data_IF_229512849789
#
_entry.id   IF_229512849789
#
_cell.length_a   1.000
_cell.length_b   1.000
_cell.length_c   1.000
_cell.angle_alpha   90.00
_cell.angle_beta   90.00
_cell.angle_gamma   90.00
#
_symmetry.space_group_name_H-M   'P 1'
#
loop_
_entity.id
_entity.type
_entity.pdbx_description
1 polymer ?
#
# COMPACT_ATOMS: atom_id res chain seq x y z
N UNK A 1 29.16 34.69 8.36
CA UNK A 1 28.39 33.88 8.02
C UNK A 1 27.10 34.38 7.44
N UNK A 2 26.69 33.98 6.44
CA UNK A 2 25.35 34.53 5.86
C UNK A 2 24.35 34.06 6.72
N UNK A 3 23.51 34.56 6.76
CA UNK A 3 22.41 34.64 7.79
C UNK A 3 21.25 33.97 6.76
N UNK A 4 20.88 32.77 7.10
CA UNK A 4 19.63 32.40 6.43
C UNK A 4 18.53 32.43 6.70
N UNK A 5 17.49 32.50 5.82
CA UNK A 5 15.93 33.07 6.36
C UNK A 5 15.07 31.92 6.89
N UNK A 6 14.46 32.15 7.36
CA UNK A 6 13.45 30.58 8.44
C UNK A 6 12.42 30.74 6.83
N UNK A 7 12.36 29.14 6.87
CA UNK A 7 11.50 28.34 6.42
C UNK A 7 10.28 28.12 7.24
N UNK A 8 8.83 27.85 6.83
CA UNK A 8 7.92 27.08 7.35
C UNK A 8 7.78 26.12 6.51
N UNK A 9 7.97 24.91 7.46
CA UNK A 9 7.90 23.34 6.95
C UNK A 9 7.58 22.80 8.09
N UNK A 10 6.67 23.42 8.76
CA UNK A 10 5.67 22.48 10.12
C UNK A 10 4.59 22.10 9.44
N UNK A 11 4.51 20.53 8.78
CA UNK A 11 3.83 20.02 8.30
C UNK A 11 3.07 19.40 9.66
N UNK A 12 3.07 19.51 10.51
CA UNK A 12 1.87 19.81 11.61
C UNK A 12 0.66 20.80 11.77
N UNK A 13 1.30 21.89 10.68
CA UNK A 13 0.50 23.08 10.58
C UNK A 13 -0.26 23.55 9.38
N UNK A 14 0.27 22.47 8.19
CA UNK A 14 -0.48 22.58 7.01
C UNK A 14 -1.68 21.05 6.80
N UNK A 15 -3.08 22.12 6.57
CA UNK A 15 -4.03 20.86 6.00
C UNK A 15 -3.88 20.37 4.62
N UNK A 16 -3.74 18.98 5.12
CA UNK A 16 -3.95 17.71 4.11
C UNK A 16 -4.72 17.53 3.38
N UNK A 17 -5.19 17.92 2.32
CA UNK A 17 -6.23 16.92 1.68
C UNK A 17 -6.37 15.87 1.94
N UNK A 18 -7.34 15.08 1.33
CA UNK A 18 -7.46 13.67 0.97
C UNK A 18 -6.94 13.18 -0.21
N UNK A 19 -6.59 14.17 -1.24
CA UNK A 19 -5.66 13.75 -2.52
C UNK A 19 -4.12 13.87 -2.08
N UNK A 20 -3.63 14.66 -1.32
CA UNK A 20 -2.57 14.33 -0.37
C UNK A 20 -2.24 13.49 -0.03
N UNK A 21 -3.17 13.19 0.67
CA UNK A 21 -2.96 11.48 1.73
C UNK A 21 -2.75 10.44 0.64
N UNK A 22 -3.53 10.30 -0.05
CA UNK A 22 -3.78 9.57 -1.16
C UNK A 22 -2.30 9.27 -2.33
N UNK A 23 -2.44 9.94 -2.80
CA UNK A 23 -0.13 10.42 -2.47
C UNK A 23 0.39 9.68 -1.84
N UNK A 24 0.42 10.67 -0.69
CA UNK A 24 1.85 10.11 -0.52
C UNK A 24 1.80 8.55 0.15
N UNK A 25 0.58 7.80 0.74
CA UNK A 25 0.34 6.57 0.82
C UNK A 25 0.54 5.68 -0.38
N UNK A 26 0.20 6.02 -2.08
CA UNK A 26 0.97 5.30 -2.76
C UNK A 26 2.34 5.53 -3.03
N UNK A 27 3.17 6.50 -2.45
CA UNK A 27 4.32 6.30 -2.14
C UNK A 27 5.35 5.07 -1.37
N UNK A 28 4.22 5.61 -0.09
CA UNK A 28 4.58 4.78 0.72
C UNK A 28 4.61 3.17 0.59
N UNK A 29 3.42 2.78 -0.30
CA UNK A 29 3.19 1.26 -0.64
C UNK A 29 4.05 0.78 -1.96
N UNK A 30 4.38 1.65 -2.42
CA UNK A 30 5.25 1.18 -3.45
C UNK A 30 6.80 1.03 -3.06
N UNK A 31 6.99 2.08 -1.61
CA UNK A 31 8.48 1.01 -0.77
C UNK A 31 8.30 -0.22 -0.15
N UNK A 32 6.80 -0.07 0.28
CA UNK A 32 6.67 -1.94 0.93
C UNK A 32 7.18 -2.96 -0.56
N UNK A 33 6.41 -2.71 -1.20
CA UNK A 33 6.72 -3.33 -2.22
C UNK A 33 7.51 -4.47 -2.55
N UNK A 34 8.89 -3.02 -2.68
CA UNK A 34 10.21 -3.37 -3.09
C UNK A 34 10.82 -4.51 -2.07
N UNK A 35 10.20 -4.44 -0.50
CA UNK A 35 10.87 -5.27 0.26
C UNK A 35 9.80 -6.68 0.04
N UNK A 36 8.43 -6.66 0.40
CA UNK A 36 7.29 -7.39 -0.25
C UNK A 36 7.98 -8.30 -1.20
N UNK A 37 8.19 -7.98 -2.55
CA UNK A 37 9.25 -8.81 -3.54
C UNK A 37 10.60 -9.98 -2.95
N UNK A 38 10.63 -9.69 -2.14
CA UNK A 38 11.79 -10.42 -1.74
C UNK A 38 11.37 -11.27 -0.54
N UNK A 39 10.41 -11.38 0.28
CA UNK A 39 9.44 -11.73 1.03
C UNK A 39 8.72 -13.18 0.23
N UNK A 40 8.05 -12.59 -0.98
CA UNK A 40 7.51 -13.72 -1.46
C UNK A 40 8.02 -14.32 -2.58
N UNK A 41 9.37 -13.88 -3.28
CA UNK A 41 9.80 -15.05 -4.24
C UNK A 41 10.57 -15.60 -2.85
N UNK A 42 11.24 -15.13 -2.12
CA UNK A 42 11.70 -16.73 -0.76
C UNK A 42 10.60 -17.56 -0.57
N UNK A 43 9.55 -17.19 0.13
CA UNK A 43 8.37 -17.95 0.28
C UNK A 43 8.13 -19.21 -0.90
N UNK A 44 7.78 -18.25 -2.23
CA UNK A 44 7.89 -19.07 -3.50
C UNK A 44 8.72 -20.03 -3.64
N UNK A 45 10.25 -19.75 -3.47
CA UNK A 45 11.17 -20.46 -3.85
C UNK A 45 11.40 -21.60 -3.09
N UNK A 46 10.83 -21.47 -1.61
CA UNK A 46 11.06 -22.43 -0.22
C UNK A 46 9.55 -23.79 -0.74
N UNK A 47 8.29 -22.89 -1.13
CA UNK A 47 7.27 -23.45 -1.12
C UNK A 47 7.54 -25.05 -2.94
N UNK A 48 8.63 -24.32 -3.48
CA UNK A 48 9.07 -24.88 -5.03
C UNK A 48 9.69 -25.87 -4.66
N UNK A 49 11.11 -25.78 -3.58
CA UNK A 49 11.82 -26.94 -3.44
C UNK A 49 11.92 -28.03 -3.50
N UNK A 50 10.88 -28.36 -2.44
CA UNK A 50 10.85 -30.12 -1.77
C UNK A 50 9.46 -29.78 -1.24
N UNK A 51 8.62 -31.31 -0.90
CA UNK A 51 7.13 -31.63 0.06
C UNK A 51 7.60 -30.74 1.51
N UNK A 52 8.48 -31.35 1.72
CA UNK A 52 8.96 -31.05 3.42
C UNK A 52 9.21 -29.46 3.69
N UNK A 53 10.14 -28.97 2.37
CA UNK A 53 9.80 -26.78 2.53
C UNK A 53 8.61 -26.51 2.02
N UNK A 54 7.62 -27.09 1.61
CA UNK A 54 6.28 -26.59 0.96
C UNK A 54 5.35 -26.73 3.01
N UNK A 55 5.48 -28.13 3.12
CA UNK A 55 5.25 -27.67 4.53
C UNK A 55 5.57 -27.02 5.68
N UNK A 56 6.73 -27.07 5.67
CA UNK A 56 7.31 -25.60 6.56
C UNK A 56 7.10 -24.43 6.19
N UNK A 57 6.70 -24.19 4.58
CA UNK A 57 5.62 -22.43 4.33
C UNK A 57 4.67 -22.87 4.81
N UNK A 58 4.11 -23.59 4.54
CA UNK A 58 2.21 -23.71 5.24
C UNK A 58 2.33 -23.54 6.29
N UNK A 59 3.37 -24.45 7.84
CA UNK A 59 3.00 -23.84 8.91
C UNK A 59 3.31 -22.39 9.18
N UNK A 60 4.44 -22.02 8.71
CA UNK A 60 4.76 -20.66 9.06
C UNK A 60 3.30 -19.56 8.38
N UNK A 61 2.51 -19.77 7.26
CA UNK A 61 1.63 -18.86 6.86
C UNK A 61 0.32 -19.46 7.87
N UNK A 62 0.24 -20.37 8.60
CA UNK A 62 -0.83 -21.10 9.59
C UNK A 62 -0.43 -20.04 10.85
N UNK A 63 0.86 -19.69 11.09
CA UNK A 63 1.11 -18.77 12.34
C UNK A 63 0.74 -17.41 12.03
N UNK A 64 0.18 -16.54 13.11
CA UNK A 64 -0.72 -15.45 13.31
C UNK A 64 0.77 -14.07 12.85
N UNK A 65 1.77 -14.23 13.40
CA UNK A 65 3.40 -13.36 12.83
C UNK A 65 3.37 -13.81 11.73
N UNK A 66 3.02 -14.29 10.87
CA UNK A 66 3.07 -14.52 9.14
C UNK A 66 1.87 -14.02 8.34
N UNK A 67 0.78 -14.69 9.28
CA UNK A 67 -0.35 -13.81 8.19
C UNK A 67 -0.67 -12.42 8.46
N UNK A 68 -0.01 -11.20 9.34
CA UNK A 68 0.15 -10.06 9.32
C UNK A 68 1.18 -9.73 8.98
N UNK A 69 2.11 -10.05 8.43
CA UNK A 69 3.35 -9.65 7.14
C UNK A 69 2.39 -9.93 6.24
N UNK A 70 1.54 -11.46 5.69
CA UNK A 70 0.77 -11.30 4.14
C UNK A 70 -0.52 -10.63 4.54
N UNK A 71 -1.06 -10.04 4.99
CA UNK A 71 -1.81 -9.30 5.29
C UNK A 71 -1.27 -7.43 4.92
N UNK A 72 -0.23 -7.34 5.59
CA UNK A 72 0.73 -6.05 5.44
C UNK A 72 1.34 -5.95 3.70
N UNK A 73 1.10 -6.98 3.45
CA UNK A 73 1.64 -7.36 1.90
C UNK A 73 0.88 -6.80 0.90
N UNK A 74 -0.63 -7.76 1.04
CA UNK A 74 -1.81 -7.58 0.23
C UNK A 74 -2.36 -6.22 0.34
N UNK A 75 -1.92 -5.92 1.60
CA UNK A 75 -3.05 -4.14 2.02
C UNK A 75 -1.86 -3.19 0.69
N UNK A 76 -0.81 -3.25 0.88
CA UNK A 76 0.15 -2.31 0.23
C UNK A 76 -0.05 -2.41 -1.32
N UNK A 77 -0.27 -3.83 -1.27
CA UNK A 77 -0.45 -3.80 -3.22
C UNK A 77 -1.99 -3.28 -3.57
N UNK A 78 -2.16 -3.62 -2.59
CA UNK A 78 -3.99 -3.19 -3.11
C UNK A 78 -4.58 -1.48 -3.14
N UNK A 79 -3.50 -1.27 -2.45
CA UNK A 79 -3.87 0.49 -2.78
C UNK A 79 -2.68 0.92 -3.11
N UNK A 80 -1.81 0.38 -3.55
CA UNK A 80 -0.69 1.05 -4.61
C UNK A 80 -1.64 0.54 -5.91
N UNK A 81 -2.11 -0.27 -5.99
CA UNK A 81 -2.85 -0.63 -7.25
C UNK A 81 -4.17 -0.05 -7.32
N UNK A 82 -4.74 0.16 -6.61
CA UNK A 82 -5.92 1.37 -6.67
C UNK A 82 -5.45 2.77 -6.92
N UNK A 83 -4.64 3.22 -6.44
CA UNK A 83 -3.47 4.60 -6.31
C UNK A 83 -3.17 4.69 -8.13
N UNK A 84 -2.15 3.20 -8.04
CA UNK A 84 -2.07 3.40 -9.93
C UNK A 84 -3.34 3.66 -11.00
N UNK A 85 -4.13 2.62 -10.62
CA UNK A 85 -5.06 3.31 -11.77
C UNK A 85 -5.94 4.60 -11.32
N UNK A 86 -5.90 4.76 -10.57
CA UNK A 86 -6.43 6.62 -9.99
C UNK A 86 -5.74 7.17 -10.94
N UNK A 87 -4.54 7.33 -10.55
CA UNK A 87 -3.02 8.16 -11.65
C UNK A 87 -3.29 7.76 -13.14
N UNK A 88 -3.27 6.30 -13.88
CA UNK A 88 -3.68 6.32 -14.84
C UNK A 88 -5.20 7.06 -15.88
N UNK A 89 -6.07 6.48 -14.77
CA UNK A 89 -7.15 7.41 -15.18
C UNK A 89 -7.14 9.01 -14.91
N UNK A 90 -6.25 9.67 -14.28
CA UNK A 90 -5.74 10.92 -14.16
C UNK A 90 -5.05 11.90 -15.43
N UNK A 91 -4.21 10.42 -15.81
CA UNK A 91 -3.70 10.91 -16.72
C UNK A 91 -4.46 10.65 -18.43
N UNK A 92 -5.36 10.15 -18.25
CA UNK A 92 -6.35 10.42 -19.66
C UNK A 92 -7.49 11.52 -19.60
N UNK A 93 -7.27 12.48 -18.46
CA UNK A 93 -8.17 13.58 -18.63
C UNK A 93 -9.06 13.31 -17.27
N UNK A 94 -9.21 11.96 -16.73
CA UNK A 94 -10.53 12.24 -15.86
C UNK A 94 -10.45 12.76 -14.14
N UNK A 95 -11.25 13.16 -13.53
CA UNK A 95 -11.15 13.20 -11.90
C UNK A 95 -10.08 14.83 -12.06
N UNK A 96 -9.87 15.53 -13.03
CA UNK A 96 -8.80 16.52 -13.32
C UNK A 96 -9.25 17.76 -11.72
N UNK A 97 -10.29 18.14 -11.24
CA UNK A 97 -10.46 19.24 -10.76
C UNK A 97 -10.60 18.92 -9.21
N UNK A 98 -11.01 20.14 -8.55
CA UNK A 98 -9.99 19.66 -7.36
C UNK A 98 -11.13 18.77 -6.20
N UNK A 99 -12.59 19.02 -6.88
CA UNK A 99 -13.51 18.25 -5.83
C UNK A 99 -13.68 16.53 -6.34
N UNK A 100 -13.15 16.65 -7.93
CA UNK A 100 -13.59 15.18 -8.48
C UNK A 100 -12.18 14.55 -7.78
N UNK A 101 -11.14 14.74 -7.93
CA UNK A 101 -9.63 14.49 -7.00
C UNK A 101 -9.85 14.51 -5.67
N UNK A 102 -10.41 14.88 -5.07
CA UNK A 102 -10.43 14.45 -3.39
C UNK A 102 -11.52 13.46 -3.51
N UNK A 103 -12.86 13.55 -4.15
CA UNK A 103 -13.92 12.20 -3.89
C UNK A 103 -13.28 11.05 -4.73
N UNK A 104 -12.86 11.00 -5.55
CA UNK A 104 -11.65 9.84 -6.36
C UNK A 104 -10.60 9.06 -5.37
N UNK A 105 -10.32 10.16 -4.54
CA UNK A 105 -9.11 9.72 -3.56
C UNK A 105 -9.87 9.57 -2.42
N UNK A 106 -10.69 9.81 -1.60
CA UNK A 106 -11.76 9.12 -0.41
C UNK A 106 -11.98 7.76 -0.95
N UNK A 107 -12.77 7.39 -2.61
CA UNK A 107 -13.31 6.20 -3.16
C UNK A 107 -12.47 4.90 -2.65
N UNK A 108 -11.30 5.80 -3.74
CA UNK A 108 -10.02 4.48 -3.66
C UNK A 108 -9.50 4.23 -2.09
N UNK A 109 -9.94 5.13 -0.89
CA UNK A 109 -9.37 4.95 0.42
C UNK A 109 -10.12 3.69 1.33
N UNK A 110 -11.45 4.11 0.68
CA UNK A 110 -13.24 3.36 1.30
C UNK A 110 -12.55 1.71 0.69
N UNK A 111 -12.45 1.90 -0.33
CA UNK A 111 -12.38 0.48 -1.22
C UNK A 111 -10.94 -0.17 -1.04
N UNK A 112 -10.09 0.46 -0.80
CA UNK A 112 -8.72 -0.50 -0.24
C UNK A 112 -9.53 -1.21 1.42
N UNK A 113 -9.38 -0.22 2.35
CA UNK A 113 -10.32 -0.39 3.61
C UNK A 113 -11.31 -2.01 3.60
N UNK A 114 -11.96 -1.83 2.62
CA UNK A 114 -13.20 -3.24 2.46
C UNK A 114 -12.34 -4.14 1.85
N UNK A 115 -11.45 -3.93 0.64
CA UNK A 115 -10.27 -5.38 0.34
C UNK A 115 -9.32 -5.62 0.89
N UNK A 116 -9.27 -4.48 1.89
CA UNK A 116 -7.89 -5.25 2.89
C UNK A 116 -8.78 -5.96 4.28
N UNK A 117 -9.72 -6.31 4.44
CA UNK A 117 -10.55 -6.49 5.08
C UNK A 117 -11.44 -7.73 4.76
N UNK A 118 -11.56 -7.95 3.59
CA UNK A 118 -12.20 -9.18 2.54
C UNK A 118 -10.96 -10.48 2.72
N UNK A 119 -9.85 -9.39 2.17
CA UNK A 119 -8.01 -10.09 2.16
C UNK A 119 -8.01 -10.48 3.86
N UNK A 120 -8.26 -9.90 4.48
CA UNK A 120 -7.67 -10.32 6.56
C UNK A 120 -9.15 -11.84 6.34
N UNK A 121 -9.81 -11.34 6.23
CA UNK A 121 -11.55 -12.75 6.37
C UNK A 121 -10.73 -14.28 5.61
N UNK A 122 -10.04 -13.71 4.78
CA UNK A 122 -9.62 -15.13 4.17
C UNK A 122 -8.33 -15.48 4.41
N UNK A 123 -7.54 -14.68 4.44
CA UNK A 123 -6.05 -15.11 5.54
C UNK A 123 -6.49 -15.83 6.82
N UNK A 124 -7.47 -15.78 7.53
CA UNK A 124 -7.37 -16.32 8.68
C UNK A 124 -8.75 -17.34 8.96
#
# INVERSE_FOLDING_TARGET
>A
MKKERPVNLDLTTIKMHPAANASIMHRISGVVMIFAIGILLWALSLSLSSAEEFTQVKALLDGVFFKLIMLGIATAIIYHLLGGIRHLLMDMGHFEEKASGNASAKFIIVLWIVLTAVVGVWLW
#
